data_IF_353446630412
#
_entry.id   IF_353446630412
#
_cell.length_a   1.000
_cell.length_b   1.000
_cell.length_c   1.000
_cell.angle_alpha   90.00
_cell.angle_beta   90.00
_cell.angle_gamma   90.00
#
_symmetry.space_group_name_H-M   'P 1'
#
loop_
_entity.id
_entity.type
_entity.pdbx_description
1 polymer ?
#
# COMPACT_ATOMS: atom_id res chain seq x y z
N UNK A 1 -87.92 11.67 2.80
CA UNK A 1 -87.44 10.47 2.30
C UNK A 1 -85.94 10.76 2.60
N UNK A 2 -85.85 9.51 3.73
CA UNK A 2 -83.84 9.91 3.87
C UNK A 2 -83.23 8.87 2.97
N UNK A 3 -81.88 9.58 2.82
CA UNK A 3 -81.00 8.32 3.48
C UNK A 3 -79.40 9.42 3.48
N UNK A 4 -79.20 8.93 4.46
CA UNK A 4 -77.60 9.25 5.05
C UNK A 4 -76.60 9.11 3.99
N UNK A 5 -75.32 9.88 3.47
CA UNK A 5 -74.78 9.53 2.90
C UNK A 5 -73.02 9.32 4.39
N UNK A 6 -72.80 8.32 4.77
CA UNK A 6 -71.93 7.54 5.57
C UNK A 6 -70.59 8.57 4.79
N UNK A 7 -70.27 9.27 5.50
CA UNK A 7 -68.48 9.69 5.52
C UNK A 7 -67.61 8.99 5.46
N UNK A 8 -66.92 8.14 4.76
CA UNK A 8 -65.91 7.39 4.15
C UNK A 8 -64.46 8.02 4.74
N UNK A 9 -64.14 7.77 6.35
CA UNK A 9 -62.96 8.43 6.63
C UNK A 9 -61.51 7.45 6.04
N UNK A 10 -61.10 7.90 5.33
CA UNK A 10 -59.94 7.42 5.22
C UNK A 10 -58.73 7.69 6.01
N UNK A 11 -58.18 6.83 6.71
CA UNK A 11 -56.51 7.48 7.49
C UNK A 11 -55.84 7.31 6.61
N UNK A 12 -55.20 8.00 5.86
CA UNK A 12 -53.81 7.91 5.11
C UNK A 12 -52.36 7.57 6.47
N UNK A 13 -52.03 6.84 6.97
CA UNK A 13 -50.90 6.70 7.56
C UNK A 13 -49.57 6.95 6.58
N UNK A 14 -49.24 8.24 6.90
CA UNK A 14 -48.26 8.75 5.88
C UNK A 14 -46.89 7.80 6.95
N UNK A 15 -46.00 7.50 5.98
CA UNK A 15 -44.97 7.02 6.71
C UNK A 15 -43.68 7.72 5.94
N UNK A 16 -42.80 8.25 6.64
CA UNK A 16 -41.61 9.39 6.36
C UNK A 16 -40.52 8.45 6.11
N UNK A 17 -40.50 8.12 4.76
CA UNK A 17 -38.71 7.26 4.76
C UNK A 17 -37.54 8.30 4.72
N UNK A 18 -37.13 8.36 5.66
CA UNK A 18 -35.94 9.05 5.79
C UNK A 18 -34.85 8.52 5.24
N UNK A 19 -34.17 9.10 3.80
CA UNK A 19 -33.11 8.49 2.90
C UNK A 19 -32.19 9.00 4.07
N UNK A 20 -31.42 8.11 3.97
CA UNK A 20 -29.34 9.12 4.85
C UNK A 20 -28.82 8.56 3.77
N UNK A 21 -28.09 9.96 3.41
CA UNK A 21 -27.34 9.65 2.47
C UNK A 21 -26.16 9.62 2.88
N UNK A 22 -25.27 8.82 2.97
CA UNK A 22 -23.77 8.85 3.35
C UNK A 22 -22.70 9.27 2.19
N UNK A 23 -22.36 10.47 2.64
CA UNK A 23 -21.21 11.02 1.97
C UNK A 23 -20.30 9.92 1.55
N UNK A 24 -19.90 9.42 0.27
CA UNK A 24 -18.66 8.56 0.32
C UNK A 24 -17.37 9.44 -0.27
N UNK A 25 -16.67 9.87 0.66
CA UNK A 25 -15.34 10.59 0.61
C UNK A 25 -14.29 9.14 0.06
N UNK A 26 -14.39 9.77 -1.66
CA UNK A 26 -13.09 8.51 -1.84
C UNK A 26 -11.68 9.24 -1.79
N UNK A 27 -10.93 8.33 -1.26
CA UNK A 27 -9.51 8.06 -0.34
C UNK A 27 -8.74 7.74 -2.03
N UNK A 28 -8.18 8.76 -2.28
CA UNK A 28 -6.97 8.30 -3.32
C UNK A 28 -5.66 8.16 -2.76
N UNK A 29 -5.25 6.82 -2.89
CA UNK A 29 -3.87 6.50 -2.65
C UNK A 29 -3.19 7.30 -3.54
N UNK A 30 -2.16 8.37 -2.82
CA UNK A 30 -1.46 9.02 -3.59
C UNK A 30 0.53 8.44 -3.77
N UNK A 31 0.76 7.95 -5.09
CA UNK A 31 2.02 7.01 -5.02
C UNK A 31 3.28 8.40 -5.44
N UNK A 32 4.53 8.18 -4.20
CA UNK A 32 5.06 8.66 -4.70
C UNK A 32 6.66 7.78 -4.49
N UNK A 33 7.18 8.06 -5.75
CA UNK A 33 8.37 7.52 -6.55
C UNK A 33 9.81 8.20 -5.83
N UNK A 34 10.88 7.21 -5.02
CA UNK A 34 11.74 7.73 -4.31
C UNK A 34 12.83 7.27 -4.85
N UNK A 35 12.92 6.83 -5.86
CA UNK A 35 14.30 6.16 -6.23
C UNK A 35 13.93 5.87 -8.00
N UNK A 36 14.86 5.78 -8.99
CA UNK A 36 15.04 6.03 -10.17
C UNK A 36 14.11 4.39 -10.60
N UNK A 37 13.74 4.66 -11.79
CA UNK A 37 12.75 3.20 -12.15
C UNK A 37 13.78 1.99 -13.08
N UNK A 38 15.02 1.95 -11.96
CA UNK A 38 15.81 0.46 -12.36
C UNK A 38 15.87 -0.15 -11.24
N UNK A 39 16.04 -1.39 -11.55
CA UNK A 39 16.09 -3.07 -10.98
C UNK A 39 17.67 -2.79 -10.28
N UNK A 40 17.92 -3.33 -8.91
CA UNK A 40 19.15 -3.24 -8.26
C UNK A 40 19.38 -5.11 -8.41
N UNK A 41 20.76 -5.28 -9.39
CA UNK A 41 20.99 -6.63 -9.04
C UNK A 41 21.82 -6.87 -7.46
N UNK A 42 21.14 -7.58 -6.62
CA UNK A 42 22.09 -7.92 -5.29
C UNK A 42 22.09 -9.20 -5.18
N UNK A 43 23.32 -9.39 -4.45
CA UNK A 43 23.98 -11.08 -4.40
C UNK A 43 24.79 -10.91 -2.70
N UNK A 44 24.48 -11.52 -2.51
CA UNK A 44 25.11 -11.61 -0.82
C UNK A 44 26.22 -12.43 -0.89
N UNK A 45 26.46 -13.23 -1.24
CA UNK A 45 27.90 -14.14 -1.77
C UNK A 45 28.22 -15.02 -2.68
N UNK A 46 28.90 -15.42 -3.49
CA UNK A 46 29.36 -16.41 -4.23
C UNK A 46 29.22 -15.71 -6.31
N UNK A 47 29.77 -16.43 -7.10
CA UNK A 47 30.02 -16.31 -8.19
C UNK A 47 28.31 -16.00 -8.49
N UNK A 48 28.20 -15.83 -10.03
CA UNK A 48 26.94 -15.64 -10.76
C UNK A 48 26.62 -17.44 -10.98
N UNK A 49 25.44 -17.90 -11.03
CA UNK A 49 24.75 -19.08 -11.37
C UNK A 49 25.36 -19.29 -12.52
N UNK A 50 24.25 -17.60 -13.46
CA UNK A 50 24.20 -18.27 -14.83
C UNK A 50 24.51 -16.41 -15.62
N UNK A 51 25.40 -16.97 -16.86
CA UNK A 51 25.87 -16.11 -17.70
C UNK A 51 25.11 -14.93 -17.66
N UNK A 52 24.16 -14.97 -18.20
CA UNK A 52 23.28 -13.66 -18.18
C UNK A 52 22.96 -12.86 -16.82
N UNK A 53 23.38 -12.65 -15.90
CA UNK A 53 23.37 -12.01 -14.69
C UNK A 53 24.64 -11.74 -15.23
N UNK A 54 24.91 -10.04 -14.70
CA UNK A 54 26.15 -9.57 -15.00
C UNK A 54 27.23 -10.40 -14.05
N UNK A 55 28.68 -9.99 -14.19
CA UNK A 55 29.69 -11.47 -13.62
C UNK A 55 29.80 -10.52 -12.00
N UNK A 56 29.51 -8.94 -11.84
CA UNK A 56 29.37 -8.03 -10.65
C UNK A 56 27.85 -8.01 -10.73
N UNK A 57 27.59 -7.86 -8.99
CA UNK A 57 26.29 -7.52 -8.55
C UNK A 57 26.48 -6.07 -7.80
N UNK A 58 25.38 -5.32 -8.31
CA UNK A 58 24.92 -3.99 -7.78
C UNK A 58 26.11 -3.77 -6.55
N UNK A 59 25.40 -4.52 -5.23
CA UNK A 59 25.80 -4.52 -4.28
C UNK A 59 25.14 -5.72 -3.11
N UNK A 60 25.73 -5.80 -2.48
CA UNK A 60 24.92 -6.98 -1.13
C UNK A 60 23.84 -6.29 -0.23
N UNK A 61 23.26 -4.81 -0.57
CA UNK A 61 21.82 -4.31 0.09
C UNK A 61 21.83 -3.32 -0.53
N UNK A 62 20.44 -2.54 -0.50
CA UNK A 62 20.56 -1.21 -1.47
C UNK A 62 20.03 -0.21 -0.02
N UNK A 63 20.20 1.06 -0.02
CA UNK A 63 19.85 2.08 0.84
C UNK A 63 19.25 3.30 -0.19
N UNK A 64 18.56 3.16 0.17
CA UNK A 64 17.75 4.72 -0.32
C UNK A 64 17.09 5.40 0.90
N UNK A 65 18.21 6.84 0.45
CA UNK A 65 17.91 8.00 1.54
C UNK A 65 16.54 9.27 0.85
N UNK A 66 15.26 9.55 1.68
CA UNK A 66 14.53 10.16 0.90
C UNK A 66 14.19 11.52 2.21
N UNK A 67 13.36 12.41 1.76
CA UNK A 67 12.69 13.40 2.61
C UNK A 67 11.42 13.15 2.44
N UNK A 68 10.58 13.29 3.53
CA UNK A 68 8.86 13.63 3.53
C UNK A 68 8.77 14.36 4.47
N UNK A 69 7.53 13.88 4.68
CA UNK A 69 6.76 14.65 5.87
C UNK A 69 6.18 13.85 6.78
N UNK A 70 6.05 13.49 7.99
CA UNK A 70 5.76 12.55 8.66
C UNK A 70 4.54 12.19 8.29
N UNK A 71 3.50 10.93 8.41
CA UNK A 71 2.26 10.52 7.90
C UNK A 71 1.93 10.25 9.26
N UNK A 72 0.85 10.59 10.16
CA UNK A 72 0.08 10.47 10.74
C UNK A 72 -0.89 9.04 10.28
N UNK A 73 -1.21 8.77 9.03
CA UNK A 73 -2.06 7.66 8.53
C UNK A 73 -0.76 6.88 8.24
N UNK A 74 -1.62 5.03 8.29
CA UNK A 74 -1.17 4.19 7.95
C UNK A 74 -0.53 4.12 6.18
N UNK A 75 0.88 3.84 5.60
CA UNK A 75 0.72 3.52 4.55
C UNK A 75 1.17 2.64 4.06
N UNK A 76 1.68 1.94 2.74
CA UNK A 76 1.98 1.07 1.84
C UNK A 76 3.17 1.22 1.35
N UNK A 77 4.59 0.71 1.67
CA UNK A 77 5.61 0.51 0.57
C UNK A 77 5.36 -0.52 -0.52
N UNK A 78 5.62 -0.04 -2.04
CA UNK A 78 5.43 -1.18 -2.88
C UNK A 78 6.77 -1.03 -3.40
N UNK A 79 7.55 -2.91 -3.09
CA UNK A 79 8.75 -2.86 -4.39
C UNK A 79 8.51 -3.93 -5.34
N UNK A 80 8.78 -3.59 -6.20
CA UNK A 80 8.95 -4.77 -7.32
C UNK A 80 10.34 -5.45 -7.17
N UNK A 81 10.18 -6.70 -7.56
CA UNK A 81 11.23 -7.87 -7.33
C UNK A 81 11.08 -8.81 -8.06
N UNK A 82 12.32 -9.62 -8.32
CA UNK A 82 12.15 -10.97 -9.42
C UNK A 82 14.16 -11.40 -8.86
N UNK A 83 13.44 -12.98 -9.48
CA UNK A 83 14.83 -13.63 -9.02
C UNK A 83 15.62 -14.17 -7.97
N UNK A 84 14.22 -14.02 -6.83
CA UNK A 84 15.19 -13.84 -5.06
C UNK A 84 15.05 -15.36 -4.87
N UNK A 85 15.89 -15.49 -4.45
CA UNK A 85 16.08 -17.27 -4.31
C UNK A 85 16.55 -17.10 -2.43
N UNK A 86 16.81 -15.84 -2.01
CA UNK A 86 17.46 -15.77 -0.65
C UNK A 86 16.23 -14.46 0.11
N UNK A 87 16.47 -15.18 1.60
CA UNK A 87 16.01 -13.91 2.35
C UNK A 87 16.76 -12.49 2.57
N UNK A 88 15.77 -11.24 1.57
CA UNK A 88 16.43 -10.18 1.68
C UNK A 88 15.30 -9.07 3.25
N UNK A 89 15.97 -8.57 4.27
CA UNK A 89 15.07 -7.62 5.07
C UNK A 89 15.07 -6.74 4.45
N UNK A 90 13.55 -6.23 4.23
CA UNK A 90 12.77 -4.85 4.29
C UNK A 90 13.27 -4.09 5.81
N UNK A 91 13.43 -2.60 5.87
CA UNK A 91 13.48 -1.72 6.62
C UNK A 91 13.50 -0.79 6.49
N UNK A 92 12.51 -0.02 7.08
CA UNK A 92 12.33 2.06 7.16
C UNK A 92 13.25 2.23 8.35
N UNK A 93 14.13 3.21 8.79
CA UNK A 93 14.88 4.34 9.39
C UNK A 93 14.95 2.74 10.24
N UNK A 94 15.83 1.92 10.42
CA UNK A 94 15.72 0.51 11.11
C UNK A 94 15.33 -0.44 11.59
N UNK A 95 13.85 -0.01 11.15
CA UNK A 95 12.57 -0.58 11.75
C UNK A 95 12.23 -1.96 10.47
N UNK A 96 12.22 -2.82 10.73
CA UNK A 96 11.86 -4.11 9.99
C UNK A 96 10.35 -3.81 9.99
N UNK A 97 10.47 -4.21 8.45
CA UNK A 97 9.11 -4.00 7.78
C UNK A 97 8.27 -5.55 7.65
N UNK A 98 9.36 -6.09 7.00
CA UNK A 98 9.29 -7.46 6.57
C UNK A 98 10.33 -8.01 5.74
N UNK A 99 10.51 -9.06 4.94
CA UNK A 99 10.93 -9.75 3.68
C UNK A 99 10.77 -9.75 2.67
N UNK A 100 11.23 -9.42 1.88
CA UNK A 100 10.84 -10.06 0.35
C UNK A 100 10.54 -11.34 -0.05
N UNK A 101 9.75 -11.50 -0.97
CA UNK A 101 9.02 -13.13 -1.12
C UNK A 101 10.25 -13.75 -1.69
N UNK A 102 10.53 -14.78 -0.92
CA UNK A 102 11.76 -15.96 -2.07
C UNK A 102 10.79 -16.55 -3.13
N UNK A 103 10.39 -15.80 -4.03
CA UNK A 103 10.20 -16.49 -5.58
C UNK A 103 11.10 -15.55 -6.53
N UNK A 104 11.36 -16.36 -7.62
CA UNK A 104 11.76 -15.74 -8.91
C UNK A 104 11.06 -14.95 -10.20
N UNK A 105 9.74 -15.70 -9.93
CA UNK A 105 8.97 -14.75 -11.05
C UNK A 105 8.93 -12.86 -10.61
N UNK A 106 8.87 -12.32 -11.72
CA UNK A 106 8.78 -10.33 -12.02
C UNK A 106 7.71 -10.12 -11.25
N UNK A 107 7.42 -9.81 -9.37
CA UNK A 107 6.50 -9.29 -8.82
C UNK A 107 6.21 -7.82 -8.19
N UNK A 108 5.16 -7.47 -7.88
CA UNK A 108 5.35 -6.31 -6.71
C UNK A 108 4.47 -6.98 -5.40
N UNK A 109 5.48 -6.14 -4.64
CA UNK A 109 4.88 -6.80 -3.37
C UNK A 109 4.58 -5.67 -2.25
N UNK A 110 3.82 -5.67 -1.35
CA UNK A 110 3.60 -5.05 -0.57
C UNK A 110 3.81 -4.88 0.82
N UNK A 111 4.24 -3.85 1.76
CA UNK A 111 4.76 -4.07 3.22
C UNK A 111 4.08 -3.07 3.55
N UNK A 112 3.26 -3.07 4.99
CA UNK A 112 2.47 -1.89 5.86
C UNK A 112 3.41 -0.92 6.20
N UNK A 113 3.21 0.06 6.17
CA UNK A 113 4.08 1.06 7.17
C UNK A 113 3.21 1.33 8.30
N UNK A 114 3.45 1.02 9.22
CA UNK A 114 2.45 1.56 10.46
C UNK A 114 2.61 3.04 10.94
N UNK A 115 2.02 3.66 11.49
CA UNK A 115 1.85 5.16 10.97
C UNK A 115 3.10 5.72 12.30
N UNK A 116 3.91 6.90 12.15
CA UNK A 116 4.98 7.26 12.64
C UNK A 116 6.15 6.69 12.54
N UNK A 117 6.13 5.63 11.38
CA UNK A 117 7.36 4.99 11.19
C UNK A 117 8.26 6.17 9.87
N UNK A 118 7.13 6.61 8.83
CA UNK A 118 8.06 7.78 8.42
C UNK A 118 7.81 9.06 8.95
N UNK A 119 9.25 10.04 9.21
CA UNK A 119 9.83 11.05 9.90
C UNK A 119 9.15 12.14 8.85
N UNK A 120 9.69 13.20 9.95
CA UNK A 120 10.24 14.37 8.81
C UNK A 120 11.24 14.55 8.75
N UNK A 121 11.54 14.83 7.69
CA UNK A 121 12.68 15.04 7.17
C UNK A 121 13.25 13.88 6.50
N UNK A 122 14.72 13.84 6.95
CA UNK A 122 15.51 12.27 6.49
C UNK A 122 14.67 11.44 6.80
N UNK A 123 14.49 10.00 5.85
CA UNK A 123 13.95 8.83 6.23
C UNK A 123 15.20 7.79 5.12
N UNK A 124 15.40 6.83 5.83
CA UNK A 124 15.93 5.73 5.33
C UNK A 124 15.21 3.75 4.63
N UNK A 125 15.56 3.99 3.72
CA UNK A 125 15.02 2.61 2.96
C UNK A 125 15.87 1.35 3.01
N UNK A 126 15.95 0.37 3.73
CA UNK A 126 17.06 -0.89 3.19
C UNK A 126 16.60 -2.16 3.16
#
# INVERSE_FOLDING_TARGET
MNIFQRQLVFRFASVITTTVVFPSVAVHAHEVIYDSPRMYHLRADGPREWSDFPERADATNVSVDFDATEKSARCALRIRQQDVKQTWNVTLNEKKLGALRIDENDMVVYFEIPAGTVVDGKNTLR
#
